data_IF_409633002838
#
_entry.id   IF_409633002838
#
_cell.length_a   1.000
_cell.length_b   1.000
_cell.length_c   1.000
_cell.angle_alpha   90.00
_cell.angle_beta   90.00
_cell.angle_gamma   90.00
#
_symmetry.space_group_name_H-M   'P 1'
#
loop_
_entity.id
_entity.type
_entity.pdbx_description
1 polymer ?
#
# COMPACT_ATOMS: atom_id res chain seq x y z
N UNK A 1 9.48 15.09 20.20
CA UNK A 1 9.08 14.79 18.54
C UNK A 1 9.37 13.55 18.40
N UNK A 2 10.87 13.02 18.28
CA UNK A 2 11.21 12.02 18.24
C UNK A 2 10.42 10.37 18.31
N UNK A 3 9.91 10.32 19.76
CA UNK A 3 8.83 9.53 19.93
C UNK A 3 7.99 9.72 19.06
N UNK A 4 7.18 10.19 19.23
CA UNK A 4 5.96 10.75 18.09
C UNK A 4 5.88 10.31 17.06
N UNK A 5 6.66 10.64 16.64
CA UNK A 5 6.98 10.17 15.09
C UNK A 5 6.96 8.80 14.95
N UNK A 6 7.91 8.05 15.48
CA UNK A 6 7.91 6.91 15.48
C UNK A 6 7.11 5.81 16.07
N UNK A 7 6.65 6.43 16.87
CA UNK A 7 4.96 6.05 17.48
C UNK A 7 4.46 6.19 16.27
N UNK A 8 3.67 7.33 15.56
CA UNK A 8 3.08 7.48 14.14
C UNK A 8 3.08 6.67 13.49
N UNK A 9 4.72 6.91 12.89
CA UNK A 9 5.19 5.87 11.70
C UNK A 9 4.99 3.75 11.89
N UNK A 10 5.15 4.05 13.13
CA UNK A 10 5.05 2.72 13.51
C UNK A 10 3.17 2.07 13.28
N UNK A 11 2.34 2.65 14.05
CA UNK A 11 1.18 2.71 13.81
C UNK A 11 0.59 2.82 12.54
N UNK A 12 0.84 3.95 11.62
CA UNK A 12 0.58 3.75 9.90
C UNK A 12 1.12 2.53 8.94
N UNK A 13 2.70 1.97 9.97
CA UNK A 13 2.75 1.04 9.12
C UNK A 13 2.08 0.20 9.05
N UNK A 14 1.22 -0.58 10.56
CA UNK A 14 0.79 -1.46 10.66
C UNK A 14 -0.59 -1.54 10.21
N UNK A 15 -1.34 -0.04 10.55
CA UNK A 15 -2.57 0.18 9.49
C UNK A 15 -2.32 -0.31 7.97
N UNK A 16 -1.71 0.38 7.72
CA UNK A 16 -0.85 -0.18 5.82
C UNK A 16 -1.27 -1.73 5.86
N UNK A 17 0.12 -2.14 6.21
CA UNK A 17 -0.04 -3.88 6.22
C UNK A 17 -1.40 -4.58 6.06
N UNK A 18 -1.86 -4.41 6.95
CA UNK A 18 -3.21 -5.11 7.91
C UNK A 18 -4.12 -4.58 6.71
N UNK A 19 -4.16 -3.51 6.35
CA UNK A 19 -5.33 -3.04 5.14
C UNK A 19 -4.79 -3.60 4.05
N UNK A 20 -3.72 -3.72 3.56
CA UNK A 20 -3.53 -4.80 2.53
C UNK A 20 -3.84 -5.83 2.35
N UNK A 21 -3.29 -6.56 3.48
CA UNK A 21 -4.19 -7.64 3.98
C UNK A 21 -5.26 -8.34 3.80
N UNK A 22 -5.94 -7.28 4.50
CA UNK A 22 -7.37 -7.03 4.67
C UNK A 22 -7.89 -7.41 2.62
N UNK A 23 -7.65 -6.48 2.18
CA UNK A 23 -8.47 -6.09 1.06
C UNK A 23 -7.48 -7.57 0.02
N UNK A 24 -6.34 -8.18 0.18
CA UNK A 24 -5.97 -9.24 -0.45
C UNK A 24 -7.33 -10.57 -0.29
N UNK A 25 -7.32 -10.57 1.41
CA UNK A 25 -8.56 -11.57 1.52
C UNK A 25 -10.12 -11.05 0.87
N UNK A 26 -10.36 -10.10 0.90
CA UNK A 26 -11.66 -9.71 0.28
C UNK A 26 -11.61 -10.07 -1.55
N UNK A 27 -10.51 -9.62 -2.18
CA UNK A 27 -10.26 -10.21 -3.13
C UNK A 27 -10.72 -11.88 -3.30
N UNK A 28 -9.84 -13.10 -2.74
CA UNK A 28 -9.88 -13.54 -3.03
C UNK A 28 -10.91 -14.36 -2.65
N UNK A 29 -11.79 -13.47 -1.83
CA UNK A 29 -13.07 -14.64 -1.46
C UNK A 29 -14.03 -13.44 -1.82
N UNK A 30 -14.20 -13.00 -3.02
CA UNK A 30 -15.14 -12.44 -3.82
C UNK A 30 -16.01 -12.86 -4.02
N UNK A 31 -17.19 -13.16 -3.74
CA UNK A 31 -18.89 -13.71 -4.13
C UNK A 31 -18.73 -13.34 -6.17
N UNK A 32 -19.09 -14.68 -6.43
CA UNK A 32 -19.45 -14.86 -8.29
C UNK A 32 -20.51 -13.16 -8.46
N UNK A 33 -19.89 -13.35 -9.66
CA UNK A 33 -20.55 -12.18 -10.17
C UNK A 33 -22.01 -11.95 -10.70
N UNK A 34 -23.09 -13.05 -11.00
CA UNK A 34 -24.04 -13.92 -10.94
C UNK A 34 -24.53 -13.24 -9.61
N UNK A 35 -24.19 -13.20 -8.27
CA UNK A 35 -24.73 -12.79 -6.95
C UNK A 35 -24.22 -11.21 -6.89
N UNK A 36 -25.13 -10.82 -7.96
CA UNK A 36 -24.67 -9.35 -8.20
C UNK A 36 -24.52 -7.73 -6.98
N UNK A 37 -26.02 -8.31 -5.72
CA UNK A 37 -26.12 -7.75 -4.63
C UNK A 37 -24.91 -7.83 -3.83
N UNK A 38 -24.17 -9.45 -3.39
CA UNK A 38 -23.25 -9.91 -2.52
C UNK A 38 -21.82 -9.29 -3.35
N UNK A 39 -21.41 -9.64 -4.43
CA UNK A 39 -20.62 -8.64 -5.30
C UNK A 39 -20.38 -7.02 -5.16
N UNK A 40 -21.66 -6.36 -5.26
CA UNK A 40 -21.61 -4.97 -4.66
C UNK A 40 -21.66 -4.69 -3.70
N UNK A 41 -22.05 -5.69 -3.08
CA UNK A 41 -21.61 -5.61 -1.52
C UNK A 41 -20.32 -5.41 -0.53
N UNK A 42 -19.39 -6.48 -1.33
CA UNK A 42 -18.59 -6.78 -1.12
C UNK A 42 -17.24 -5.89 -1.92
N UNK A 43 -17.43 -5.00 -2.81
CA UNK A 43 -17.09 -4.38 -3.13
C UNK A 43 -16.99 -2.73 -2.55
N UNK A 44 -18.15 -2.51 -1.91
CA UNK A 44 -18.44 -1.41 -1.26
C UNK A 44 -17.75 -1.58 0.16
N UNK A 45 -17.84 -2.91 0.32
CA UNK A 45 -16.86 -2.88 1.83
C UNK A 45 -15.50 -2.71 1.73
N UNK A 46 -14.51 -3.28 0.26
CA UNK A 46 -13.30 -3.35 -0.08
C UNK A 46 -13.12 -1.26 0.43
N UNK A 47 -14.17 -0.64 -0.37
CA UNK A 47 -13.95 1.05 -0.54
C UNK A 47 -13.71 1.56 1.14
N UNK A 48 -15.09 1.08 2.24
CA UNK A 48 -14.87 1.58 2.83
C UNK A 48 -13.11 1.17 3.81
N UNK A 49 -13.13 -0.16 3.47
CA UNK A 49 -11.80 -0.69 4.05
C UNK A 49 -10.28 0.43 3.82
N UNK A 50 -10.78 0.83 2.29
CA UNK A 50 -9.49 1.69 1.82
C UNK A 50 -9.54 2.92 2.23
N UNK A 51 -10.74 3.73 2.31
CA UNK A 51 -11.33 4.78 2.67
C UNK A 51 -10.69 5.15 4.44
N UNK A 52 -11.33 4.31 5.26
CA UNK A 52 -11.06 4.56 6.47
C UNK A 52 -9.82 3.43 7.04
N UNK A 53 -9.27 2.94 6.43
CA UNK A 53 -8.33 2.22 6.87
C UNK A 53 -7.23 2.84 6.29
N UNK A 54 -6.70 2.21 4.91
CA UNK A 54 -5.69 2.02 4.24
C UNK A 54 -5.43 3.63 3.54
N UNK A 55 -5.87 4.06 3.64
CA UNK A 55 -5.00 5.99 3.24
C UNK A 55 -5.17 6.63 4.63
N UNK A 56 -5.58 6.98 5.49
CA UNK A 56 -4.63 7.73 6.51
C UNK A 56 -3.94 6.68 7.06
N UNK A 57 -3.50 5.20 7.07
CA UNK A 57 -2.53 4.50 7.58
C UNK A 57 -1.45 5.61 6.35
N UNK A 58 -1.50 5.48 4.97
CA UNK A 58 -0.66 5.43 4.16
C UNK A 58 -0.08 7.07 4.16
N UNK A 59 -1.05 7.63 4.66
CA UNK A 59 -0.57 8.88 5.40
C UNK A 59 -0.23 9.41 6.25
N UNK A 60 -0.20 8.77 7.53
CA UNK A 60 0.71 8.92 8.62
C UNK A 60 1.87 8.29 8.53
N UNK A 61 1.98 7.08 7.64
CA UNK A 61 3.74 6.14 7.74
C UNK A 61 4.12 7.41 6.61
N UNK A 62 4.04 8.05 5.67
CA UNK A 62 4.38 8.90 4.36
C UNK A 62 4.99 10.22 5.19
N UNK A 63 4.32 10.62 5.82
CA UNK A 63 4.30 12.14 6.59
C UNK A 63 5.30 11.80 7.68
N UNK A 64 4.94 11.09 8.72
CA UNK A 64 5.72 10.45 10.15
C UNK A 64 7.16 10.50 9.60
N UNK A 65 7.62 9.54 8.24
CA UNK A 65 8.70 9.01 7.46
C UNK A 65 9.77 10.51 7.03
N UNK A 66 8.86 10.92 6.45
CA UNK A 66 9.67 12.24 5.92
C UNK A 66 10.30 13.57 6.79
N UNK A 67 9.18 13.42 7.94
CA UNK A 67 9.45 14.66 8.84
C UNK A 67 10.43 13.75 9.88
N UNK A 68 10.70 12.59 9.79
CA UNK A 68 11.87 11.70 10.60
C UNK A 68 12.81 12.05 9.85
N UNK A 69 13.09 11.97 8.56
CA UNK A 69 14.21 12.18 7.64
C UNK A 69 14.75 13.68 7.73
N UNK A 70 13.85 14.54 7.54
CA UNK A 70 14.05 16.11 7.58
C UNK A 70 14.97 16.43 8.94
N UNK A 71 14.22 16.01 10.54
CA UNK A 71 14.91 16.54 11.29
C UNK A 71 15.52 15.73 11.86
N UNK A 72 16.00 14.67 10.78
CA UNK A 72 17.53 14.13 11.77
C UNK A 72 18.44 13.82 10.60
N UNK A 73 19.69 14.66 10.80
CA UNK A 73 20.61 14.58 9.85
C UNK A 73 21.08 12.99 9.72
N UNK A 74 21.61 12.20 11.22
CA UNK A 74 21.86 11.18 10.99
C UNK A 74 21.49 10.03 10.06
N UNK A 75 19.92 9.97 9.22
CA UNK A 75 19.98 9.79 7.97
C UNK A 75 20.73 10.28 6.82
N UNK A 76 20.63 10.91 6.45
CA UNK A 76 21.01 11.64 5.67
C UNK A 76 22.53 11.17 4.68
N UNK A 77 23.23 10.62 5.54
CA UNK A 77 24.23 9.75 5.43
C UNK A 77 24.22 8.36 4.98
N UNK A 78 23.07 7.64 5.29
CA UNK A 78 22.64 6.56 5.01
C UNK A 78 21.77 5.84 4.01
N UNK A 79 22.88 5.46 3.10
CA UNK A 79 21.84 4.55 2.18
C UNK A 79 21.11 3.61 2.53
N UNK A 80 20.79 3.22 3.32
CA UNK A 80 19.39 2.32 3.57
C UNK A 80 18.08 3.17 3.97
N UNK A 81 18.89 4.59 4.39
CA UNK A 81 17.31 5.62 4.75
C UNK A 81 16.85 6.23 3.29
N UNK A 82 17.73 6.16 2.16
CA UNK A 82 17.38 6.73 0.83
C UNK A 82 16.52 5.43 0.13
N UNK A 83 17.07 4.68 0.32
CA UNK A 83 16.37 3.11 -0.72
C UNK A 83 15.00 2.67 0.32
N UNK A 84 15.06 3.09 1.59
CA UNK A 84 13.96 2.65 2.33
C UNK A 84 12.53 3.87 1.73
N UNK A 85 13.22 5.21 1.58
CA UNK A 85 12.14 6.12 1.41
C UNK A 85 11.59 5.96 -0.20
N UNK A 86 12.42 5.65 -1.16
CA UNK A 86 12.54 5.13 -2.38
C UNK A 86 11.46 3.72 -2.57
N UNK A 87 11.58 3.02 -1.81
CA UNK A 87 10.52 2.06 -2.06
C UNK A 87 9.18 2.50 -0.76
N UNK A 88 9.26 3.24 0.20
CA UNK A 88 8.53 3.94 0.48
C UNK A 88 7.05 5.04 -0.68
N UNK A 89 8.00 5.81 -1.46
CA UNK A 89 7.40 6.50 -2.10
C UNK A 89 6.80 5.32 -3.55
N UNK A 90 7.15 4.12 -3.61
CA UNK A 90 6.60 3.31 -4.83
C UNK A 90 5.43 1.97 -4.15
N UNK A 91 5.04 1.99 -2.38
CA UNK A 91 4.41 1.88 -2.16
C UNK A 91 3.37 2.98 -1.83
N UNK A 92 3.38 3.80 -1.83
CA UNK A 92 2.57 5.11 -1.70
C UNK A 92 1.83 5.30 -3.45
N UNK A 93 2.45 5.27 -4.72
CA UNK A 93 1.94 5.68 -5.50
C UNK A 93 1.51 4.20 -6.19
N UNK A 94 2.25 3.02 -5.93
CA UNK A 94 1.01 1.48 -6.06
C UNK A 94 -0.03 1.62 -5.40
N UNK A 95 -0.14 1.72 -4.17
CA UNK A 95 -1.22 2.03 -3.43
C UNK A 95 -2.36 2.65 -4.14
N UNK A 96 -2.04 3.54 -4.89
CA UNK A 96 -2.83 4.57 -5.37
C UNK A 96 -3.37 4.52 -6.68
N UNK A 97 -2.79 4.37 -7.27
CA UNK A 97 -2.99 3.64 -9.04
C UNK A 97 -3.35 2.30 -8.75
N UNK A 98 -2.41 1.12 -8.61
CA UNK A 98 -3.01 -0.28 -8.71
C UNK A 98 -4.37 -0.80 -7.60
N UNK A 99 -4.04 -0.37 -6.35
CA UNK A 99 -5.13 -0.61 -5.62
C UNK A 99 -6.55 -0.08 -5.78
N UNK A 100 -6.08 1.29 -5.61
CA UNK A 100 -7.50 2.41 -5.18
C UNK A 100 -8.48 2.46 -6.57
N UNK A 101 -7.15 2.83 -7.20
CA UNK A 101 -8.04 3.41 -8.79
C UNK A 101 -8.96 2.22 -9.36
N UNK A 102 -8.31 1.15 -9.28
CA UNK A 102 -9.05 0.01 -10.02
C UNK A 102 -9.92 -0.41 -8.96
N UNK A 103 -10.18 -0.41 -7.55
CA UNK A 103 -11.24 -0.89 -6.77
C UNK A 103 -12.39 0.04 -6.22
N UNK A 104 -12.31 1.28 -6.95
CA UNK A 104 -13.04 2.07 -6.62
C UNK A 104 -14.28 2.57 -8.24
N UNK A 105 -13.35 1.93 -9.50
CA UNK A 105 -13.69 1.96 -10.44
C UNK A 105 -14.63 0.59 -10.71
N UNK A 106 -13.74 -0.41 -10.15
CA UNK A 106 -14.95 -1.86 -9.72
C UNK A 106 -16.21 -1.21 -9.16
N UNK A 107 -15.96 -0.77 -7.85
CA UNK A 107 -17.09 -0.54 -6.76
C UNK A 107 -18.25 0.60 -7.81
N UNK A 108 -18.14 1.33 -8.39
CA UNK A 108 -18.83 2.12 -8.77
C UNK A 108 -19.71 1.39 -10.11
N UNK A 109 -19.03 0.54 -11.08
CA UNK A 109 -19.45 -0.30 -11.78
C UNK A 109 -20.38 -1.41 -10.95
N UNK A 110 -19.72 -2.01 -10.17
CA UNK A 110 -20.82 -3.01 -9.23
C UNK A 110 -21.92 -2.10 -8.79
N UNK A 111 -22.36 -1.02 -8.64
CA UNK A 111 -23.41 0.01 -8.09
C UNK A 111 -24.00 0.16 -9.08
N UNK A 112 -23.33 0.62 -10.40
CA UNK A 112 -24.56 0.79 -12.00
C UNK A 112 -24.73 -0.05 -12.69
N UNK A 113 -24.37 -1.42 -12.13
CA UNK A 113 -25.03 -2.94 -12.49
C UNK A 113 -26.07 -3.11 -11.57
N UNK A 114 -26.59 -2.73 -10.33
CA UNK A 114 -27.30 -2.62 -9.68
C UNK A 114 -28.76 -1.85 -9.61
N UNK A 115 -28.13 -0.71 -10.35
CA UNK A 115 -29.18 0.02 -11.55
C UNK A 115 -29.30 -0.10 -12.70
N UNK A 116 -29.50 -1.48 -13.15
CA UNK A 116 -29.33 -1.57 -14.59
C UNK A 116 -28.75 -1.05 -15.68
N UNK A 117 -27.17 -0.16 -15.49
CA UNK A 117 -26.99 0.96 -15.96
C UNK A 117 -25.57 0.33 -16.65
N UNK A 118 -25.28 -0.55 -16.14
CA UNK A 118 -24.09 -1.50 -16.61
C UNK A 118 -23.60 -2.99 -17.02
N UNK A 119 -23.66 -3.31 -17.29
CA UNK A 119 -23.53 -4.76 -18.22
C UNK A 119 -22.82 -5.71 -17.08
N UNK A 120 -23.49 -6.66 -16.19
CA UNK A 120 -23.21 -7.54 -15.21
C UNK A 120 -21.58 -8.40 -15.47
N UNK A 121 -21.72 -8.66 -17.00
CA UNK A 121 -20.78 -9.88 -17.38
C UNK A 121 -19.51 -9.01 -17.75
N UNK A 122 -19.19 -7.60 -17.52
CA UNK A 122 -18.02 -6.62 -17.43
C UNK A 122 -17.58 -6.95 -16.45
N UNK A 123 -17.99 -7.15 -14.96
CA UNK A 123 -17.85 -6.87 -13.29
C UNK A 123 -16.21 -7.57 -13.19
N UNK A 124 -15.89 -7.62 -12.44
CA UNK A 124 -14.40 -8.94 -11.68
C UNK A 124 -13.71 -8.96 -12.97
N UNK A 125 -13.68 -8.62 -14.12
CA UNK A 125 -12.21 -9.22 -15.56
C UNK A 125 -10.96 -8.56 -15.07
N UNK A 126 -10.75 -7.89 -14.22
CA UNK A 126 -9.66 -7.53 -13.57
C UNK A 126 -9.00 -7.88 -12.22
N UNK A 127 -10.27 -8.60 -11.62
CA UNK A 127 -9.55 -9.41 -10.17
C UNK A 127 -8.69 -10.10 -10.00
N UNK A 128 -8.26 -10.86 -10.42
CA UNK A 128 -6.71 -11.34 -11.11
C UNK A 128 -5.65 -10.33 -10.51
N UNK A 129 -5.82 -9.33 -11.19
CA UNK A 129 -4.47 -8.30 -11.29
C UNK A 129 -4.70 -7.25 -10.52
N UNK A 130 -5.81 -6.90 -10.08
CA UNK A 130 -5.68 -6.81 -8.38
C UNK A 130 -5.10 -7.16 -7.41
N UNK A 131 -5.41 -8.23 -7.62
CA UNK A 131 -5.06 -9.28 -6.31
C UNK A 131 -3.42 -9.10 -6.60
N UNK A 132 -3.16 -9.66 -7.59
CA UNK A 132 -1.67 -9.57 -7.81
C UNK A 132 -0.41 -7.69 -7.44
N UNK A 133 -1.65 -7.36 -7.99
CA UNK A 133 -1.08 -5.70 -7.73
C UNK A 133 -0.76 -5.62 -5.90
N UNK A 134 -1.87 -5.93 -5.33
CA UNK A 134 -2.04 -5.75 -3.91
C UNK A 134 -0.86 -7.02 -3.29
N UNK A 135 -0.50 -7.34 -3.53
CA UNK A 135 0.42 -8.56 -3.35
C UNK A 135 1.33 -8.36 -3.18
N UNK A 136 2.07 -7.66 -4.29
CA UNK A 136 3.49 -6.68 -4.98
C UNK A 136 3.78 -5.44 -4.18
N UNK A 137 2.53 -4.63 -3.74
CA UNK A 137 2.47 -3.07 -3.03
C UNK A 137 3.03 -4.27 -1.45
N UNK A 138 2.08 -5.25 -0.87
CA UNK A 138 2.55 -5.80 0.13
C UNK A 138 3.59 -6.09 0.16
N UNK A 139 4.34 -7.23 -0.45
CA UNK A 139 5.29 -7.17 -0.62
C UNK A 139 6.69 -6.00 -0.57
N UNK A 140 6.48 -5.25 -1.33
CA UNK A 140 7.19 -4.05 -0.84
C UNK A 140 7.21 -3.37 0.46
N UNK A 141 6.17 -3.18 0.64
CA UNK A 141 6.25 -2.77 2.12
C UNK A 141 6.55 -3.38 3.19
N UNK A 142 6.54 -5.00 2.89
CA UNK A 142 7.65 -5.70 3.74
C UNK A 142 9.14 -5.84 3.54
N UNK A 143 9.60 -5.29 2.14
CA UNK A 143 10.91 -5.13 2.07
C UNK A 143 11.39 -3.89 2.88
N UNK A 144 10.28 -3.12 3.09
CA UNK A 144 10.55 -1.62 3.58
C UNK A 144 11.02 -1.74 4.86
N UNK A 145 10.36 -2.36 5.80
CA UNK A 145 10.14 -2.83 7.32
C UNK A 145 11.30 -3.49 7.30
N UNK A 146 11.74 -4.46 6.56
CA UNK A 146 12.97 -4.96 6.73
C UNK A 146 14.23 -4.33 6.45
N UNK A 147 14.08 -3.27 5.78
CA UNK A 147 15.58 -2.52 5.68
C UNK A 147 15.38 -1.61 6.84
N UNK A 148 14.50 -0.94 7.36
CA UNK A 148 14.28 -0.26 8.55
C UNK A 148 14.89 -1.16 9.57
N UNK A 149 14.71 -2.52 9.72
CA UNK A 149 15.05 -3.35 10.99
C UNK A 149 16.16 -3.54 11.08
N UNK A 150 16.70 -4.14 9.77
CA UNK A 150 18.26 -4.33 9.81
C UNK A 150 19.73 -3.57 9.49
N UNK A 151 18.81 -2.36 8.50
CA UNK A 151 19.76 -1.07 8.60
C UNK A 151 21.06 -1.84 8.04
N UNK A 152 20.95 -2.70 6.29
CA UNK A 152 22.26 -2.92 5.66
C UNK A 152 23.27 -1.82 5.74
N UNK A 153 24.71 -2.06 6.11
CA UNK A 153 25.74 -1.01 5.18
C UNK A 153 25.84 -1.07 3.75
N UNK A 154 25.70 -0.33 3.66
CA UNK A 154 26.23 -0.17 2.15
C UNK A 154 27.60 0.41 2.22
N UNK A 155 28.67 -0.44 2.46
CA UNK A 155 29.90 0.28 2.24
C UNK A 155 30.17 -0.14 0.85
N UNK A 156 30.78 1.48 0.57
CA UNK A 156 31.69 2.13 -0.01
C UNK A 156 33.04 1.57 -0.01
N UNK A 157 33.55 0.49 -0.66
CA UNK A 157 34.74 0.16 -0.70
C UNK A 157 35.17 1.03 -1.52
N UNK A 158 35.86 2.08 -0.43
CA UNK A 158 37.23 3.04 -1.13
C UNK A 158 37.95 2.73 -1.77
N UNK A 159 37.95 2.24 -2.86
CA UNK A 159 39.40 1.62 -3.76
C UNK A 159 40.03 2.52 -3.56
N UNK A 160 41.39 1.74 -2.49
CA UNK A 160 42.49 3.09 -1.94
C UNK A 160 43.37 2.52 -3.51
N UNK A 161 43.39 3.78 -4.08
CA UNK A 161 44.58 3.92 -4.92
C UNK A 161 45.86 4.04 -4.18
N UNK A 162 46.48 3.07 -4.13
CA UNK A 162 47.72 3.46 -3.58
C UNK A 162 48.97 3.76 -4.78
N UNK A 163 49.47 4.72 -4.45
CA UNK A 163 50.54 5.08 -4.98
C UNK A 163 50.48 5.78 -6.13
#
# INVERSE_FOLDING_TARGET
MRKALKFLHTIGGIGLTGALVVQLLMLQNMPPVDSLVAYATARGQMGLVSQWVLFPSLAIVLVSGLLSMAWTDAFHSQGWAWMKLALGVSVFEGTLIAVQGPATREAARAAQALAGEFDPALLGLTASSEWKSTLVILGVAIANVVLAVWRPRFSSKKTRSAL
#
